data_IF_339410189233
#
_entry.id   IF_339410189233
#
_cell.length_a   1.000
_cell.length_b   1.000
_cell.length_c   1.000
_cell.angle_alpha   90.00
_cell.angle_beta   90.00
_cell.angle_gamma   90.00
#
_symmetry.space_group_name_H-M   'P 1'
#
loop_
_entity.id
_entity.type
_entity.pdbx_description
1 polymer ?
#
# COMPACT_ATOMS: atom_id res chain seq x y z
N UNK A 1 5.40 -8.60 -35.84
CA UNK A 1 4.73 -7.60 -36.19
C UNK A 1 3.19 -7.97 -34.92
N UNK A 2 2.56 -7.07 -34.37
CA UNK A 2 1.98 -7.07 -33.23
C UNK A 2 0.82 -7.47 -34.00
N UNK A 3 0.62 -8.46 -33.06
CA UNK A 3 -1.07 -9.27 -33.63
C UNK A 3 -2.21 -8.59 -32.82
N UNK A 4 -2.02 -7.08 -32.30
CA UNK A 4 -2.80 -6.39 -31.33
C UNK A 4 -3.70 -5.30 -32.01
N UNK A 5 -5.71 -5.18 -31.78
CA UNK A 5 -5.80 -4.46 -31.92
C UNK A 5 -6.65 -3.38 -30.88
N UNK A 6 -6.73 -2.10 -30.86
CA UNK A 6 -6.89 -1.32 -29.57
C UNK A 6 -8.59 -1.51 -29.54
N UNK A 7 -9.52 -1.85 -28.89
CA UNK A 7 -10.78 -2.02 -28.64
C UNK A 7 -11.16 -0.52 -28.53
N UNK A 8 -10.71 0.00 -27.24
CA UNK A 8 -11.23 1.00 -26.49
C UNK A 8 -10.25 1.47 -25.73
N UNK A 9 -10.00 3.18 -26.11
CA UNK A 9 -9.30 3.89 -24.62
C UNK A 9 -9.29 5.11 -24.25
N UNK A 10 -9.80 5.20 -23.28
CA UNK A 10 -9.59 6.74 -22.17
C UNK A 10 -8.57 7.23 -21.73
N UNK A 11 -8.61 8.22 -20.72
CA UNK A 11 -7.99 8.98 -19.66
C UNK A 11 -6.86 8.12 -19.00
N UNK A 12 -7.59 6.16 -17.93
CA UNK A 12 -7.33 5.92 -17.01
C UNK A 12 -6.64 4.75 -18.07
N UNK A 13 -7.00 3.75 -19.18
CA UNK A 13 -6.40 2.26 -19.97
C UNK A 13 -7.08 2.52 -20.76
N UNK A 14 -6.26 1.78 -21.59
CA UNK A 14 -6.43 0.61 -22.82
C UNK A 14 -6.80 -0.43 -23.07
N UNK A 15 -7.90 -0.51 -23.68
CA UNK A 15 -8.52 -2.36 -24.01
C UNK A 15 -7.81 -2.39 -24.89
N UNK A 16 -6.94 -4.09 -25.37
CA UNK A 16 -6.22 -4.43 -26.60
C UNK A 16 -7.33 -5.83 -26.54
N UNK A 17 -7.30 -6.00 -27.78
CA UNK A 17 -7.30 -7.69 -28.42
C UNK A 17 -6.11 -7.89 -28.80
N UNK A 18 -6.19 -9.20 -28.68
CA UNK A 18 -4.65 -9.82 -28.85
C UNK A 18 -5.20 -11.60 -29.46
N UNK A 19 -4.13 -11.99 -31.04
CA UNK A 19 -4.54 -12.70 -31.68
C UNK A 19 -3.14 -13.43 -30.81
N UNK A 20 -3.20 -14.71 -29.99
CA UNK A 20 -1.63 -15.25 -29.01
C UNK A 20 -1.81 -16.51 -29.53
N UNK A 21 -0.31 -17.10 -29.36
CA UNK A 21 -0.45 -18.59 -29.38
C UNK A 21 0.24 -19.26 -28.40
N UNK A 22 -0.83 -20.17 -27.77
CA UNK A 22 -0.83 -20.96 -26.15
C UNK A 22 0.48 -22.14 -26.29
N UNK A 23 0.99 -22.03 -25.67
CA UNK A 23 2.70 -23.17 -25.62
C UNK A 23 2.21 -24.34 -26.08
N UNK A 24 0.99 -24.80 -26.26
CA UNK A 24 0.29 -26.13 -26.70
C UNK A 24 0.39 -25.44 -28.55
N UNK A 25 0.26 -24.67 -28.69
CA UNK A 25 -0.05 -24.95 -30.19
C UNK A 25 -1.21 -23.83 -30.35
N UNK A 26 -2.15 -23.73 -29.81
CA UNK A 26 -3.51 -23.46 -29.90
C UNK A 26 -3.42 -21.96 -29.89
N UNK A 27 -4.07 -21.57 -31.35
CA UNK A 27 -4.22 -19.89 -31.55
C UNK A 27 -5.83 -19.67 -30.33
N UNK A 28 -5.87 -18.16 -29.50
CA UNK A 28 -6.58 -18.01 -29.13
C UNK A 28 -6.80 -16.47 -28.78
N UNK A 29 -7.86 -15.55 -29.09
CA UNK A 29 -7.71 -14.16 -28.80
C UNK A 29 -7.85 -14.24 -27.79
N UNK A 30 -7.04 -13.07 -26.88
CA UNK A 30 -7.18 -12.34 -25.39
C UNK A 30 -7.97 -10.71 -25.63
N UNK A 31 -8.59 -10.48 -24.47
CA UNK A 31 -8.70 -9.27 -24.23
C UNK A 31 -7.98 -8.98 -23.01
N UNK A 32 -7.56 -7.92 -22.95
CA UNK A 32 -6.94 -7.48 -21.44
C UNK A 32 -6.92 -5.62 -21.79
N UNK A 33 -6.39 -5.42 -20.47
CA UNK A 33 -6.78 -4.23 -19.65
C UNK A 33 -4.98 -3.32 -19.79
N UNK A 34 -4.68 -2.50 -20.56
CA UNK A 34 -3.44 -1.69 -20.41
C UNK A 34 -3.91 -0.47 -19.21
N UNK A 35 -2.92 -0.41 -18.50
CA UNK A 35 -3.03 0.19 -17.49
C UNK A 35 -1.47 0.58 -17.04
N UNK A 36 -1.88 2.24 -16.29
CA UNK A 36 -0.55 2.72 -15.90
C UNK A 36 -0.42 2.13 -14.30
N UNK A 37 1.58 1.85 -14.22
CA UNK A 37 1.42 1.42 -12.79
C UNK A 37 1.01 2.30 -11.69
N UNK A 38 0.72 1.96 -10.64
CA UNK A 38 0.01 2.91 -9.37
C UNK A 38 0.60 2.51 -8.31
N UNK A 39 0.30 3.73 -7.21
CA UNK A 39 0.62 3.65 -6.06
C UNK A 39 -0.74 3.42 -5.10
N UNK A 40 -0.33 2.86 -3.77
CA UNK A 40 -1.19 2.68 -2.80
C UNK A 40 -0.53 2.93 -1.07
N UNK A 41 -1.18 4.04 -0.70
CA UNK A 41 -0.19 4.65 0.71
C UNK A 41 -0.48 4.05 2.04
N UNK A 42 -0.11 3.07 2.96
CA UNK A 42 -1.15 3.15 4.42
C UNK A 42 -0.05 4.49 4.94
N UNK A 43 -0.75 5.41 5.90
CA UNK A 43 -0.36 6.39 6.16
C UNK A 43 -0.86 6.10 7.51
N UNK A 44 0.28 6.35 8.28
CA UNK A 44 0.00 6.06 9.51
C UNK A 44 0.52 7.24 10.43
N UNK A 45 -0.12 7.68 11.51
CA UNK A 45 -0.04 8.94 12.21
C UNK A 45 0.52 8.60 13.35
N UNK A 46 1.03 9.59 14.32
CA UNK A 46 1.74 9.34 15.42
C UNK A 46 0.42 9.03 16.38
N UNK A 47 -0.55 9.37 16.43
CA UNK A 47 -1.55 8.57 17.28
C UNK A 47 -2.17 6.79 16.90
N UNK A 48 -1.11 6.50 16.25
CA UNK A 48 -1.34 5.25 15.82
C UNK A 48 -2.65 4.68 14.84
N UNK A 49 -2.90 6.17 13.81
CA UNK A 49 -4.13 5.96 12.99
C UNK A 49 -3.98 5.93 11.60
N UNK A 50 -4.49 4.51 10.93
CA UNK A 50 -4.29 5.23 9.70
C UNK A 50 -5.16 5.84 8.63
N UNK A 51 -4.93 6.54 8.08
CA UNK A 51 -5.66 7.63 7.15
C UNK A 51 -5.99 7.01 6.47
N UNK A 52 -7.89 6.07 6.44
CA UNK A 52 -8.39 6.22 5.75
C UNK A 52 -8.62 7.29 4.46
N UNK A 53 -9.72 7.13 3.02
CA UNK A 53 -9.95 7.73 2.34
C UNK A 53 -11.46 7.62 2.41
N UNK A 54 -12.95 8.01 2.34
CA UNK A 54 -13.85 7.49 1.66
C UNK A 54 -14.35 8.24 0.57
N UNK A 55 -14.19 7.53 -0.62
CA UNK A 55 -14.83 7.70 -1.78
C UNK A 55 -15.48 6.93 -2.65
N UNK A 56 -16.52 7.35 -3.05
CA UNK A 56 -17.85 7.18 -4.18
C UNK A 56 -17.40 6.15 -5.56
N UNK A 57 -17.32 4.76 -5.73
CA UNK A 57 -16.89 4.41 -6.75
C UNK A 57 -17.87 4.06 -7.55
N UNK A 58 -18.06 4.38 -8.84
CA UNK A 58 -18.99 4.67 -10.28
C UNK A 58 -19.08 2.86 -10.32
N UNK A 59 -18.03 2.12 -10.48
CA UNK A 59 -18.69 0.85 -10.74
C UNK A 59 -19.34 0.08 -10.10
N UNK A 60 -18.73 0.13 -8.22
CA UNK A 60 -19.20 -0.43 -7.16
C UNK A 60 -21.23 0.26 -7.19
N UNK A 61 -21.08 1.56 -7.44
CA UNK A 61 -22.35 2.23 -6.98
C UNK A 61 -22.63 2.69 -5.23
N UNK A 62 -21.38 2.60 -4.78
CA UNK A 62 -21.58 2.94 -3.26
C UNK A 62 -19.68 3.85 -2.72
N UNK A 63 -20.09 4.53 -1.57
CA UNK A 63 -18.84 4.64 -1.02
C UNK A 63 -18.06 3.61 -0.37
N UNK A 64 -16.39 3.46 -0.81
CA UNK A 64 -15.34 2.73 -0.82
C UNK A 64 -14.49 3.40 0.69
N UNK A 65 -14.16 2.96 1.51
CA UNK A 65 -13.19 2.74 2.70
C UNK A 65 -11.92 2.52 1.92
N UNK A 66 -11.08 3.49 1.22
CA UNK A 66 -9.65 3.03 0.69
C UNK A 66 -8.38 3.51 1.17
N UNK A 67 -7.15 2.92 1.02
CA UNK A 67 -6.15 3.55 1.45
C UNK A 67 -5.82 4.68 0.64
N UNK A 68 -5.41 6.05 0.22
CA UNK A 68 -4.91 6.89 -0.49
C UNK A 68 -4.12 6.34 -1.77
N UNK A 69 -4.04 6.40 -2.74
CA UNK A 69 -3.75 5.37 -4.13
C UNK A 69 -3.96 6.34 -5.51
N UNK A 70 -2.75 6.01 -6.39
CA UNK A 70 -3.23 6.46 -7.43
C UNK A 70 -2.03 6.31 -8.70
N UNK A 71 -2.11 6.80 -9.78
CA UNK A 71 -1.67 6.47 -11.18
C UNK A 71 -0.59 7.65 -11.30
N UNK A 72 0.67 7.04 -11.69
CA UNK A 72 2.14 7.78 -12.21
C UNK A 72 1.91 8.66 -13.09
N UNK A 73 2.83 9.69 -12.76
CA UNK A 73 2.56 10.41 -13.82
C UNK A 73 3.58 10.72 -14.65
N UNK A 74 4.05 11.10 -15.97
CA UNK A 74 5.25 10.96 -16.90
C UNK A 74 6.78 11.16 -16.43
N UNK A 75 7.16 10.30 -16.20
CA UNK A 75 8.59 9.94 -15.58
C UNK A 75 9.00 10.11 -13.70
N UNK A 76 7.47 10.10 -13.51
CA UNK A 76 7.68 9.83 -11.75
C UNK A 76 8.10 8.38 -11.16
N UNK A 77 8.89 8.35 -10.27
CA UNK A 77 9.17 7.50 -9.46
C UNK A 77 7.82 6.99 -8.56
N UNK A 78 7.70 5.90 -8.04
CA UNK A 78 7.16 5.29 -7.15
C UNK A 78 6.98 6.03 -5.90
N UNK A 79 8.27 6.57 -5.37
CA UNK A 79 7.84 7.12 -4.26
C UNK A 79 7.52 8.22 -4.05
N UNK A 80 8.25 9.57 -5.71
CA UNK A 80 7.80 10.49 -5.69
C UNK A 80 5.72 10.44 -5.72
N UNK A 81 5.55 9.29 -7.01
CA UNK A 81 4.09 9.71 -6.77
C UNK A 81 3.56 9.40 -5.58
N UNK A 82 3.92 8.41 -4.73
CA UNK A 82 3.25 8.20 -3.54
C UNK A 82 3.23 9.47 -2.51
N UNK A 83 4.41 9.96 -2.53
CA UNK A 83 4.22 11.50 -1.76
C UNK A 83 3.35 12.37 -2.60
N UNK A 84 3.13 12.50 -3.54
CA UNK A 84 2.18 13.53 -4.25
C UNK A 84 0.67 12.86 -4.17
N UNK A 85 0.61 11.88 -4.35
CA UNK A 85 -0.61 11.22 -3.97
C UNK A 85 -1.90 11.25 -2.81
N UNK A 86 -0.48 10.93 -1.72
CA UNK A 86 -0.94 11.22 -0.09
C UNK A 86 -1.35 12.68 0.05
N UNK A 87 -0.51 13.82 -0.54
CA UNK A 87 -0.82 14.87 -0.66
C UNK A 87 -1.53 15.41 -0.91
N UNK A 88 -2.58 15.17 -1.98
CA UNK A 88 -3.57 15.40 -2.71
C UNK A 88 -4.63 14.78 -2.00
N UNK A 89 -4.81 13.92 -1.86
CA UNK A 89 -5.63 13.12 -1.09
C UNK A 89 -6.24 12.94 0.18
N UNK A 90 -5.29 13.14 1.43
CA UNK A 90 -5.26 13.52 2.65
C UNK A 90 -4.36 14.98 3.11
N UNK A 91 -3.59 15.59 2.11
CA UNK A 91 -2.95 16.53 2.71
C UNK A 91 -1.52 16.79 3.62
N UNK A 92 -1.41 15.37 3.47
CA UNK A 92 -0.14 15.12 4.11
C UNK A 92 1.42 14.59 3.07
N UNK A 93 2.37 14.68 3.54
CA UNK A 93 3.74 14.44 3.29
C UNK A 93 4.26 13.49 4.24
N UNK A 94 4.92 12.14 3.62
CA UNK A 94 5.71 11.35 4.78
C UNK A 94 6.84 12.08 4.77
N UNK A 95 8.21 11.74 6.26
CA UNK A 95 9.09 11.50 6.15
C UNK A 95 9.56 10.46 6.57
N UNK A 96 8.90 9.65 6.26
CA UNK A 96 9.62 8.36 6.12
C UNK A 96 8.64 7.47 5.68
N UNK A 97 8.71 6.96 4.19
CA UNK A 97 8.55 6.33 2.99
C UNK A 97 9.17 4.66 2.57
N UNK A 98 8.60 3.74 3.46
CA UNK A 98 9.10 2.42 3.17
C UNK A 98 8.01 1.79 2.19
N UNK A 99 8.40 0.95 1.06
CA UNK A 99 7.98 0.06 0.28
C UNK A 99 7.77 -1.23 1.34
N UNK A 100 6.68 -1.52 1.13
CA UNK A 100 6.14 -2.98 1.33
C UNK A 100 6.63 -4.38 1.07
N UNK A 101 6.04 -3.88 -0.48
CA UNK A 101 5.28 -4.52 -1.48
C UNK A 101 5.28 -4.02 -2.81
N UNK A 102 5.21 -4.91 -4.13
CA UNK A 102 4.92 -4.38 -5.00
C UNK A 102 4.49 -5.65 -6.50
N UNK A 103 3.36 -5.48 -7.20
CA UNK A 103 3.01 -6.93 -7.63
C UNK A 103 1.56 -5.96 -8.55
N UNK A 104 1.53 -7.40 -9.31
CA UNK A 104 -0.13 -7.43 -9.84
C UNK A 104 -1.18 -7.00 -9.39
N UNK A 105 -2.39 -6.20 -9.73
CA UNK A 105 -3.59 -6.74 -8.67
C UNK A 105 -4.52 -7.72 -9.84
N UNK A 106 -4.45 -7.63 -10.73
CA UNK A 106 -5.86 -8.45 -11.67
C UNK A 106 -5.20 -9.08 -12.77
N UNK A 107 -3.86 -9.75 -12.72
CA UNK A 107 -3.01 -10.29 -13.78
C UNK A 107 -3.86 -11.05 -14.77
N UNK A 108 -5.48 -11.78 -14.35
CA UNK A 108 -5.81 -12.40 -15.21
C UNK A 108 -6.24 -11.65 -16.72
N UNK A 109 -6.39 -10.71 -16.39
CA UNK A 109 -7.19 -9.56 -17.25
C UNK A 109 -6.38 -8.03 -17.45
N UNK A 110 -5.40 -7.72 -16.05
CA UNK A 110 -4.67 -6.24 -16.38
C UNK A 110 -3.95 -6.28 -16.29
N UNK A 111 -2.71 -5.42 -16.82
CA UNK A 111 -1.56 -5.53 -16.02
C UNK A 111 -1.44 -4.13 -15.44
N UNK A 112 -2.10 -3.98 -14.40
CA UNK A 112 -1.59 -3.06 -13.54
C UNK A 112 -0.74 -3.16 -12.43
N UNK A 113 0.11 -2.94 -12.04
CA UNK A 113 1.29 -2.87 -11.28
C UNK A 113 1.29 -1.96 -10.15
N UNK A 114 1.15 -2.32 -9.04
CA UNK A 114 0.69 -1.75 -8.15
C UNK A 114 2.06 -1.83 -6.91
N UNK A 115 2.38 -0.33 -6.35
CA UNK A 115 3.40 -0.17 -5.60
C UNK A 115 2.42 -0.01 -3.73
N UNK A 116 3.15 -0.43 -2.99
CA UNK A 116 2.51 -0.29 -1.74
C UNK A 116 3.70 0.02 -0.53
N UNK A 117 3.44 1.01 -0.09
CA UNK A 117 3.70 2.18 0.79
C UNK A 117 3.54 2.35 2.37
N UNK A 118 4.25 2.25 3.21
CA UNK A 118 3.95 2.45 4.52
C UNK A 118 4.35 4.21 4.65
N UNK A 119 3.90 5.12 4.91
CA UNK A 119 4.56 6.50 5.13
C UNK A 119 3.94 6.80 6.90
N UNK A 120 5.11 6.90 7.52
CA UNK A 120 5.23 7.37 8.95
C UNK A 120 6.11 9.03 9.22
N UNK A 121 5.78 9.31 9.92
CA UNK A 121 6.40 11.06 10.16
C UNK A 121 5.60 11.87 9.50
N UNK A 122 4.15 11.75 9.23
CA UNK A 122 3.37 12.93 8.61
C UNK A 122 3.58 14.33 8.91
N UNK A 123 3.75 15.21 7.99
CA UNK A 123 3.65 16.03 7.98
C UNK A 123 2.72 17.06 7.02
N UNK A 124 1.64 18.11 7.44
CA UNK A 124 0.73 18.21 7.04
C UNK A 124 1.33 19.52 6.02
N UNK A 125 1.25 19.57 4.86
CA UNK A 125 1.78 20.23 3.75
C UNK A 125 0.61 19.86 2.14
N UNK A 126 -0.26 20.14 2.12
CA UNK A 126 -1.10 19.80 1.24
C UNK A 126 -1.08 20.35 -0.13
N UNK A 127 -0.94 19.22 -1.59
CA UNK A 127 -1.71 19.66 -2.72
C UNK A 127 -3.27 19.70 -2.85
N UNK A 128 -3.62 19.99 -3.83
CA UNK A 128 -4.60 20.35 -4.53
C UNK A 128 -5.26 19.37 -4.96
N UNK A 129 -6.68 18.31 -4.38
CA UNK A 129 -7.06 16.76 -5.15
C UNK A 129 -6.87 17.66 -6.85
N UNK A 130 -7.41 16.12 -7.60
CA UNK A 130 -8.05 16.28 -8.74
C UNK A 130 -9.34 17.19 -8.99
N UNK A 131 -9.53 17.58 -10.06
CA UNK A 131 -11.01 18.37 -9.72
C UNK A 131 -12.20 16.70 -10.08
N UNK A 132 -12.18 15.92 -10.18
CA UNK A 132 -13.17 14.93 -10.46
C UNK A 132 -13.16 14.01 -9.20
N UNK A 133 -12.54 14.39 -8.24
CA UNK A 133 -12.35 13.55 -6.47
C UNK A 133 -13.32 14.48 -5.85
N UNK A 134 -13.91 13.19 -4.93
CA UNK A 134 -14.88 14.23 -3.85
C UNK A 134 -14.36 12.50 -2.72
N UNK A 135 -13.17 13.22 -2.11
CA UNK A 135 -12.81 12.78 -0.94
C UNK A 135 -12.68 13.04 0.32
N UNK A 136 -13.11 12.28 1.47
CA UNK A 136 -13.40 12.34 2.63
C UNK A 136 -12.28 11.79 3.16
N UNK A 137 -11.14 12.21 3.93
CA UNK A 137 -10.13 11.47 4.81
C UNK A 137 -10.79 11.49 6.22
N UNK A 138 -10.44 10.00 6.65
CA UNK A 138 -11.27 9.65 7.84
C UNK A 138 -10.16 9.01 8.46
N UNK A 139 -9.33 9.46 9.73
CA UNK A 139 -8.27 9.23 10.63
C UNK A 139 -8.86 7.99 11.50
N UNK A 140 -8.63 6.93 11.57
CA UNK A 140 -8.65 5.51 11.81
C UNK A 140 -7.59 4.62 12.64
N UNK A 141 -7.93 4.37 14.20
CA UNK A 141 -7.36 3.75 14.72
C UNK A 141 -7.04 2.30 14.33
N UNK A 142 -5.40 1.64 14.11
CA UNK A 142 -5.34 0.58 13.66
C UNK A 142 -6.16 -0.69 14.11
N UNK A 143 -6.11 -0.39 15.59
CA UNK A 143 -7.29 -1.82 15.74
C UNK A 143 -8.33 -1.83 15.29
N UNK A 144 -9.41 -0.29 14.72
CA UNK A 144 -10.11 -0.38 14.17
C UNK A 144 -10.07 -0.91 13.03
N UNK A 145 -9.63 -0.51 12.37
CA UNK A 145 -9.27 -1.03 10.73
C UNK A 145 -9.13 -2.26 10.76
N UNK A 146 -8.57 -2.81 11.52
CA UNK A 146 -8.68 -4.77 11.85
C UNK A 146 -9.74 -5.09 11.92
N UNK A 147 -10.38 -4.61 12.97
CA UNK A 147 -11.76 -4.81 12.87
C UNK A 147 -12.85 -5.13 12.04
N UNK A 148 -12.55 -3.41 11.13
CA UNK A 148 -13.08 -3.49 9.66
C UNK A 148 -12.64 -4.20 8.57
N UNK A 149 -11.26 -4.63 8.98
CA UNK A 149 -11.14 -5.64 6.94
C UNK A 149 -11.55 -7.14 8.11
N UNK A 150 -11.72 -7.90 8.88
CA UNK A 150 -12.27 -8.84 9.78
C UNK A 150 -14.05 -8.92 9.61
N UNK A 151 -14.60 -7.78 10.03
CA UNK A 151 -16.09 -7.79 9.67
C UNK A 151 -16.48 -7.11 8.33
N UNK A 152 -15.87 -7.39 7.36
CA UNK A 152 -16.16 -6.70 5.70
C UNK A 152 -16.63 -5.45 5.62
N UNK A 153 -16.41 -4.54 6.51
CA UNK A 153 -16.64 -3.13 5.75
C UNK A 153 -15.63 -2.55 5.40
N UNK A 154 -14.20 -3.17 4.92
CA UNK A 154 -13.34 -2.90 4.21
C UNK A 154 -13.58 -3.78 3.21
N UNK A 155 -14.08 -3.32 1.90
CA UNK A 155 -14.45 -4.21 0.37
C UNK A 155 -13.60 -3.78 -0.62
N UNK A 156 -12.71 -2.48 -0.15
CA UNK A 156 -11.65 -2.48 -1.61
C UNK A 156 -9.97 -3.56 -1.64
N UNK A 157 -9.74 -4.07 -2.45
CA UNK A 157 -8.67 -5.35 -2.15
C UNK A 157 -7.15 -5.06 -2.35
N UNK A 158 -7.11 -3.44 -2.64
CA UNK A 158 -5.95 -2.78 -2.64
C UNK A 158 -5.71 -2.31 -0.75
N UNK A 159 -6.61 -1.96 -0.24
CA UNK A 159 -6.67 -1.38 1.10
C UNK A 159 -6.60 -2.90 1.94
N UNK A 160 -7.57 -3.69 1.84
CA UNK A 160 -7.07 -4.95 2.44
C UNK A 160 -6.07 -5.36 2.57
N UNK A 161 -5.53 -6.00 1.47
CA UNK A 161 -3.94 -5.99 0.95
C UNK A 161 -3.09 -5.04 2.22
N UNK A 162 -3.35 -3.83 2.02
CA UNK A 162 -2.32 -2.89 2.91
C UNK A 162 -2.79 -2.95 4.10
N UNK A 163 -3.51 -3.40 4.56
CA UNK A 163 -3.43 -3.39 6.40
C UNK A 163 -3.18 -4.76 6.58
N UNK A 164 -3.19 -5.54 5.75
CA UNK A 164 -2.21 -6.72 5.84
C UNK A 164 -0.76 -6.63 5.92
N UNK A 165 -0.64 -5.56 5.06
CA UNK A 165 1.15 -5.32 5.40
C UNK A 165 1.35 -5.03 6.53
N UNK A 166 0.56 -3.86 6.59
CA UNK A 166 1.27 -2.77 7.60
C UNK A 166 0.51 -3.67 9.18
N UNK A 167 0.10 -4.40 9.54
CA UNK A 167 -0.24 -5.35 10.37
C UNK A 167 0.77 -6.34 10.45
N UNK A 168 1.18 -7.01 9.46
CA UNK A 168 2.60 -7.99 9.29
C UNK A 168 3.77 -7.05 9.77
N UNK A 169 3.97 -5.74 8.82
CA UNK A 169 5.23 -5.20 9.78
C UNK A 169 5.40 -4.58 10.70
N UNK A 170 4.08 -4.31 11.25
CA UNK A 170 4.18 -3.86 13.16
C UNK A 170 5.22 -4.93 14.14
N UNK A 171 4.25 -6.14 13.83
CA UNK A 171 4.08 -7.51 14.28
C UNK A 171 5.93 -7.66 14.40
N UNK A 172 6.13 -7.50 13.24
CA UNK A 172 7.77 -8.10 12.93
C UNK A 172 8.71 -7.48 14.03
N UNK A 173 8.35 -5.88 13.94
CA UNK A 173 8.86 -4.96 14.01
C UNK A 173 8.65 -4.65 15.66
N UNK A 174 7.66 -5.22 16.30
CA UNK A 174 7.76 -5.55 17.89
C UNK A 174 8.77 -6.76 18.63
N UNK A 175 8.48 -7.83 18.15
CA UNK A 175 9.42 -8.96 17.95
C UNK A 175 10.79 -8.65 17.83
N UNK A 176 11.27 -8.13 16.63
CA UNK A 176 12.31 -7.24 16.64
C UNK A 176 12.83 -6.66 17.91
N UNK A 177 12.40 -5.63 18.53
CA UNK A 177 12.36 -4.92 19.78
C UNK A 177 12.23 -5.95 20.92
N UNK A 178 11.58 -6.72 21.01
CA UNK A 178 11.67 -7.29 22.14
C UNK A 178 12.80 -8.50 22.24
N UNK A 179 13.62 -8.99 20.96
CA UNK A 179 14.30 -9.34 20.92
C UNK A 179 15.70 -8.59 21.57
N UNK A 180 15.83 -7.46 21.05
CA UNK A 180 17.14 -6.64 21.41
C UNK A 180 17.01 -6.35 22.68
N UNK A 181 16.01 -5.99 23.51
CA UNK A 181 15.36 -5.64 24.99
C UNK A 181 16.34 -7.33 25.37
N UNK A 182 15.52 -8.46 24.99
CA UNK A 182 16.14 -9.45 26.15
C UNK A 182 17.82 -9.86 25.73
N UNK A 183 18.14 -9.54 24.83
CA UNK A 183 19.49 -9.52 24.67
C UNK A 183 20.78 -8.85 25.21
N UNK A 184 20.09 -7.42 25.58
CA UNK A 184 20.71 -6.72 26.59
C UNK A 184 20.78 -6.58 27.92
N UNK A 185 19.16 -7.51 28.42
CA UNK A 185 18.93 -7.92 29.99
C UNK A 185 19.97 -9.17 30.42
N UNK A 186 20.54 -10.04 29.47
CA UNK A 186 21.64 -11.10 29.84
C UNK A 186 23.18 -10.35 30.33
N UNK A 187 23.35 -9.20 30.01
CA UNK A 187 24.60 -8.42 30.13
C UNK A 187 25.04 -8.10 31.38
N UNK A 188 24.20 -8.49 32.62
CA UNK A 188 24.82 -7.74 33.59
C UNK A 188 23.92 -9.05 34.98
N UNK A 189 25.22 -9.38 34.71
CA UNK A 189 25.71 -10.56 36.28
C UNK A 189 26.52 -11.38 36.25
N UNK A 190 27.81 -11.11 36.19
CA UNK A 190 29.21 -11.79 36.36
C UNK A 190 29.32 -11.08 38.11
N UNK A 191 29.14 -12.46 38.69
CA UNK A 191 29.74 -12.48 40.48
C UNK A 191 30.49 -11.94 40.26
N UNK A 192 31.06 -10.82 41.24
CA UNK A 192 32.35 -10.87 41.57
C UNK A 192 32.89 -11.56 42.37
N UNK A 193 33.63 -12.68 41.97
CA UNK A 193 34.22 -13.40 43.34
C UNK A 193 35.22 -12.52 44.37
N UNK A 194 34.56 -12.47 45.79
CA UNK A 194 35.21 -11.93 46.82
C UNK A 194 36.45 -13.34 46.89
N UNK A 195 37.58 -12.97 46.91
CA UNK A 195 38.32 -13.18 48.07
C UNK A 195 38.75 -13.66 48.99
N UNK A 196 38.32 -14.48 50.06
CA UNK A 196 38.53 -14.32 51.64
C UNK A 196 39.52 -15.04 51.86
N UNK A 197 40.82 -14.32 51.49
CA UNK A 197 41.91 -15.19 52.75
C UNK A 197 41.59 -14.25 53.92
N UNK A 198 41.83 -15.54 55.24
CA UNK A 198 42.09 -15.44 56.42
C UNK A 198 42.93 -16.22 56.54
N UNK A 199 43.92 -15.71 58.06
CA UNK A 199 44.91 -16.33 58.68
C UNK A 199 45.38 -17.45 59.04
#
# INVERSE_FOLDING_TARGET
MENKTKAYSCKIFTVWEEDIQLANGRKTRQNWIDHQPTVAVMAVNEKNELLLIRQYRVPTGDDLLEIPAGSFDDGESPAECAQRELAEETGFRSGRLTELYAGYLLPGYCNEYMHFFLAEDLVYEPLSPDDDEDIEVMPTPLNQVFEMLQNGRIRDAKTALGVLLVERYLSNRLFEINHLAASCGELTLVPQQRDHKLP
#
